data_IF_296546605765
#
_entry.id   IF_296546605765
#
_cell.length_a   1.000
_cell.length_b   1.000
_cell.length_c   1.000
_cell.angle_alpha   90.00
_cell.angle_beta   90.00
_cell.angle_gamma   90.00
#
_symmetry.space_group_name_H-M   'P 1'
#
loop_
_entity.id
_entity.type
_entity.pdbx_description
1 polymer ?
#
# COMPACT_ATOMS: atom_id res chain seq x y z
N UNK A 1 4.69 -6.71 34.38
CA UNK A 1 4.69 -5.36 33.54
C UNK A 1 4.14 -5.68 32.51
N UNK A 2 3.38 -4.71 31.72
CA UNK A 2 2.40 -4.96 29.99
C UNK A 2 3.28 -5.12 29.62
N UNK A 3 3.98 -5.56 28.36
CA UNK A 3 4.93 -5.23 27.26
C UNK A 3 4.90 -4.12 26.57
N UNK A 4 5.35 -3.75 25.96
CA UNK A 4 5.46 -2.07 25.32
C UNK A 4 4.00 -1.55 24.19
N UNK A 5 3.70 -2.37 24.08
CA UNK A 5 2.60 -2.31 23.08
C UNK A 5 1.27 -3.07 23.18
N UNK A 6 0.86 -3.96 24.55
CA UNK A 6 -0.06 -4.33 25.04
C UNK A 6 -1.37 -3.61 24.64
N UNK A 7 -1.47 -2.39 24.33
CA UNK A 7 -2.66 -1.94 24.23
C UNK A 7 -2.64 -0.99 23.32
N UNK A 8 -1.74 -1.24 22.31
CA UNK A 8 -1.92 -0.53 20.81
C UNK A 8 -2.57 -0.98 20.29
N UNK A 9 -3.46 -0.11 19.15
CA UNK A 9 -4.59 -0.61 18.14
C UNK A 9 -4.57 0.23 16.84
N UNK A 10 -4.58 -0.84 15.74
CA UNK A 10 -4.49 0.33 14.67
C UNK A 10 -6.19 1.12 14.17
N UNK A 11 -6.23 1.88 13.58
CA UNK A 11 -7.43 2.21 12.76
C UNK A 11 -8.07 1.29 11.98
N UNK A 12 -8.85 0.47 12.31
CA UNK A 12 -9.33 -0.21 11.09
C UNK A 12 -10.26 0.34 9.87
N UNK A 13 -10.87 1.49 10.23
CA UNK A 13 -11.97 2.08 9.21
C UNK A 13 -10.64 2.66 7.93
N UNK A 14 -9.78 3.15 8.73
CA UNK A 14 -8.45 4.04 7.35
C UNK A 14 -7.89 2.78 6.77
N UNK A 15 -7.80 1.53 7.63
CA UNK A 15 -7.12 0.45 6.55
C UNK A 15 -7.95 0.24 5.41
N UNK A 16 -9.16 -0.65 5.93
CA UNK A 16 -10.35 -0.60 5.13
C UNK A 16 -10.55 0.51 3.74
N UNK A 17 -10.51 1.82 4.34
CA UNK A 17 -10.83 2.85 3.18
C UNK A 17 -9.06 2.63 1.99
N UNK A 18 -8.06 2.88 2.96
CA UNK A 18 -6.57 2.35 1.90
C UNK A 18 -7.08 0.79 1.30
N UNK A 19 -7.64 -0.13 1.64
CA UNK A 19 -8.04 -1.16 0.93
C UNK A 19 -8.76 -0.58 -0.53
N UNK A 20 -9.86 -0.16 -0.28
CA UNK A 20 -10.83 -0.22 -1.08
C UNK A 20 -10.37 1.30 -2.07
N UNK A 21 -9.52 2.14 -1.57
CA UNK A 21 -8.90 2.92 -2.79
C UNK A 21 -7.59 2.25 -3.85
N UNK A 22 -6.92 1.34 -3.14
CA UNK A 22 -5.73 0.72 -3.87
C UNK A 22 -6.79 -0.33 -4.95
N UNK A 23 -8.13 -1.07 -4.26
CA UNK A 23 -8.94 -1.94 -5.52
C UNK A 23 -9.49 -1.53 -6.66
N UNK A 24 -9.76 0.39 -6.90
CA UNK A 24 -9.96 0.89 -7.94
C UNK A 24 -8.78 0.79 -8.89
N UNK A 25 -7.62 0.36 -8.56
CA UNK A 25 -6.58 0.56 -9.74
C UNK A 25 -6.64 -1.04 -9.97
N UNK A 26 -6.90 -1.36 -11.56
CA UNK A 26 -6.67 -2.67 -12.00
C UNK A 26 -8.33 -3.39 -11.53
N UNK A 27 -9.25 -3.14 -11.96
CA UNK A 27 -10.58 -3.77 -11.25
C UNK A 27 -10.34 -4.86 -12.27
N UNK A 28 -10.68 -6.27 -11.44
CA UNK A 28 -11.69 -7.27 -12.32
C UNK A 28 -12.97 -7.32 -13.12
N UNK A 29 -12.84 -8.01 -14.28
CA UNK A 29 -14.26 -7.25 -14.77
C UNK A 29 -15.49 -7.98 -13.65
N UNK A 30 -15.49 -9.20 -12.61
CA UNK A 30 -16.58 -9.32 -11.32
C UNK A 30 -16.19 -8.25 -10.23
N UNK A 31 -15.62 -7.54 -10.24
CA UNK A 31 -15.44 -6.97 -9.17
C UNK A 31 -14.19 -7.08 -8.14
N UNK A 32 -13.37 -7.99 -9.02
CA UNK A 32 -11.77 -8.47 -8.41
C UNK A 32 -11.29 -7.76 -8.74
N UNK A 33 -9.39 -8.33 -8.50
CA UNK A 33 -8.30 -7.27 -9.52
C UNK A 33 -7.43 -8.09 -10.06
N UNK A 34 -7.19 -7.22 -11.09
CA UNK A 34 -6.83 -7.65 -12.09
C UNK A 34 -5.16 -6.92 -12.67
N UNK A 35 -4.51 -6.27 -11.36
CA UNK A 35 -3.35 -5.80 -11.36
C UNK A 35 -2.13 -6.61 -11.47
N UNK A 36 -1.90 -7.22 -13.13
CA UNK A 36 -0.56 -8.02 -13.02
C UNK A 36 0.70 -6.74 -13.44
N UNK A 37 1.57 -8.15 -12.52
CA UNK A 37 3.04 -7.56 -12.53
C UNK A 37 3.71 -6.74 -13.75
N UNK A 38 4.10 -5.59 -13.86
CA UNK A 38 4.56 -4.74 -15.02
C UNK A 38 3.67 -3.95 -15.75
N UNK A 39 2.40 -4.00 -15.25
CA UNK A 39 1.49 -3.31 -16.32
C UNK A 39 1.30 -1.75 -15.94
N UNK A 40 0.38 -0.58 -16.58
CA UNK A 40 0.40 0.56 -16.39
C UNK A 40 -0.51 0.93 -14.93
N UNK A 41 -1.28 -0.38 -14.43
CA UNK A 41 -1.78 -0.15 -13.48
C UNK A 41 -1.51 -0.50 -11.75
N UNK A 42 -0.34 -1.68 -12.36
CA UNK A 42 0.93 -2.15 -11.20
C UNK A 42 1.16 -0.75 -11.27
N UNK A 43 1.88 0.32 -12.21
CA UNK A 43 3.11 1.25 -11.93
C UNK A 43 2.23 2.13 -11.17
N UNK A 44 0.71 2.35 -11.52
CA UNK A 44 -0.37 3.44 -10.99
C UNK A 44 -0.56 2.74 -9.49
N UNK A 45 -0.35 1.83 -8.85
CA UNK A 45 -0.14 0.91 -7.63
C UNK A 45 0.63 1.42 -7.18
N UNK A 46 1.56 1.28 -7.53
CA UNK A 46 2.55 1.53 -6.87
C UNK A 46 3.01 3.05 -6.49
N UNK A 47 2.87 3.86 -7.34
CA UNK A 47 2.76 5.37 -7.05
C UNK A 47 2.13 5.68 -5.71
N UNK A 48 0.99 5.01 -5.90
CA UNK A 48 -0.06 5.26 -4.77
C UNK A 48 0.23 4.87 -3.86
N UNK A 49 0.76 3.69 -3.54
CA UNK A 49 1.35 2.89 -1.89
C UNK A 49 2.85 4.29 -1.59
N UNK A 50 3.29 4.77 -2.85
CA UNK A 50 4.64 5.52 -2.36
C UNK A 50 4.35 6.83 -2.12
N UNK A 51 3.12 7.53 -2.79
CA UNK A 51 2.17 8.49 -2.18
C UNK A 51 2.25 8.74 -0.58
N UNK A 52 1.33 7.65 -0.19
CA UNK A 52 0.66 6.91 1.14
C UNK A 52 2.44 6.83 2.23
N UNK A 53 3.38 6.02 1.38
CA UNK A 53 4.29 6.20 2.71
C UNK A 53 5.21 7.55 2.60
N UNK A 54 5.32 8.25 1.53
CA UNK A 54 5.51 10.22 2.09
C UNK A 54 4.71 10.42 2.92
N UNK A 55 3.67 10.71 2.49
CA UNK A 55 2.66 11.09 3.28
C UNK A 55 2.95 10.84 5.13
N UNK A 56 3.28 9.72 5.14
CA UNK A 56 3.34 9.16 6.48
C UNK A 56 4.83 9.40 7.49
N UNK A 57 5.68 10.05 6.33
CA UNK A 57 6.47 10.55 6.72
C UNK A 57 7.86 9.52 6.32
N UNK A 58 7.51 8.39 5.38
CA UNK A 58 8.50 7.52 5.34
C UNK A 58 9.56 7.96 3.75
N UNK A 59 11.12 7.27 3.79
CA UNK A 59 11.15 7.61 2.42
C UNK A 59 11.14 6.29 1.65
N UNK A 60 11.01 6.51 0.43
CA UNK A 60 11.03 4.90 -0.63
C UNK A 60 11.97 4.79 -1.67
N UNK A 61 12.59 3.56 -1.39
CA UNK A 61 13.42 2.98 -2.56
C UNK A 61 13.02 1.92 -3.15
N UNK A 62 13.44 1.82 -4.31
CA UNK A 62 13.68 0.75 -5.41
C UNK A 62 14.77 0.23 -5.63
N UNK A 63 14.84 -0.81 -5.49
CA UNK A 63 16.12 -1.88 -5.85
C UNK A 63 15.94 -1.94 -7.89
N UNK A 64 16.98 -3.23 -7.99
CA UNK A 64 17.25 -3.35 -9.38
C UNK A 64 16.11 -3.85 -9.91
N UNK A 65 15.42 -4.77 -9.28
CA UNK A 65 14.25 -5.69 -9.68
C UNK A 65 12.84 -5.06 -9.64
N UNK A 66 13.02 -4.06 -9.20
CA UNK A 66 11.80 -3.43 -8.55
C UNK A 66 10.89 -3.65 -7.37
N UNK A 67 11.85 -3.80 -6.40
CA UNK A 67 11.17 -4.15 -5.04
C UNK A 67 11.06 -2.84 -4.39
N UNK A 68 10.23 -2.28 -3.76
CA UNK A 68 9.63 -1.44 -3.02
C UNK A 68 10.03 -1.29 -1.46
N UNK A 69 11.25 -0.40 -0.79
CA UNK A 69 11.24 -0.48 0.38
C UNK A 69 11.03 0.80 1.24
N UNK A 70 9.68 1.13 1.89
CA UNK A 70 9.47 2.16 2.81
C UNK A 70 9.85 1.72 4.05
N UNK A 71 10.44 3.26 4.77
CA UNK A 71 11.58 3.18 5.81
C UNK A 71 11.26 5.07 6.52
N UNK A 72 11.08 4.76 7.99
CA UNK A 72 11.06 5.44 8.61
C UNK A 72 11.89 5.52 9.82
#
# INVERSE_FOLDING_TARGET
MAAPAANMKINGDRLWDSLMEMAKIGPGVAGGNNRQTLTDEDGEGRKLFQKWCEEAGMSVAVDSMGNMFARR
#
